data_IF_602084577878
#
_entry.id   IF_602084577878
#
_cell.length_a   1.000
_cell.length_b   1.000
_cell.length_c   1.000
_cell.angle_alpha   90.00
_cell.angle_beta   90.00
_cell.angle_gamma   90.00
#
_symmetry.space_group_name_H-M   'P 1'
#
loop_
_entity.id
_entity.type
_entity.pdbx_description
1 polymer ?
#
# COMPACT_ATOMS: atom_id res chain seq x y z
N UNK A 1 -3.75 22.74 -8.46
CA UNK A 1 -4.61 21.83 -7.33
C UNK A 1 -4.13 20.76 -7.95
N UNK A 2 -3.85 19.68 -6.92
CA UNK A 2 -3.88 17.76 -6.75
C UNK A 2 -5.16 17.11 -6.15
N UNK A 3 -5.96 16.41 -6.37
CA UNK A 3 -6.36 15.33 -5.90
C UNK A 3 -5.84 14.39 -6.11
N UNK A 4 -5.19 13.62 -4.69
CA UNK A 4 -5.10 12.19 -4.26
C UNK A 4 -5.82 11.37 -3.83
N UNK A 5 -6.35 10.42 -4.75
CA UNK A 5 -7.11 9.12 -4.06
C UNK A 5 -6.18 8.25 -3.55
N UNK A 6 -6.15 7.70 -2.53
CA UNK A 6 -5.30 6.52 -1.91
C UNK A 6 -6.29 5.54 -1.17
N UNK A 7 -5.27 4.06 -1.12
CA UNK A 7 -6.14 2.95 -0.56
C UNK A 7 -5.26 2.30 0.02
N UNK A 8 -5.11 1.44 1.11
CA UNK A 8 -4.04 0.75 1.53
C UNK A 8 -4.55 -1.04 1.02
N UNK A 9 -3.95 -1.74 0.49
CA UNK A 9 -3.42 -2.77 0.23
C UNK A 9 -3.19 -3.66 1.21
N UNK A 10 -4.46 -4.90 1.84
CA UNK A 10 -4.11 -5.34 2.44
C UNK A 10 -4.18 -6.71 2.27
N UNK A 11 -3.20 -8.27 2.91
CA UNK A 11 -3.47 -9.21 2.80
C UNK A 11 -3.95 -9.83 3.39
N UNK A 12 -5.50 -10.87 3.45
CA UNK A 12 -6.26 -11.16 4.27
C UNK A 12 -6.16 -12.68 3.97
N UNK A 13 -5.10 -13.50 5.25
CA UNK A 13 -4.96 -14.92 4.73
C UNK A 13 -6.39 -15.98 4.83
N UNK A 14 -7.46 -15.16 5.79
CA UNK A 14 -8.74 -15.86 6.00
C UNK A 14 -9.41 -14.69 5.29
N UNK A 15 -10.45 -15.88 4.73
CA UNK A 15 -11.69 -15.12 3.94
C UNK A 15 -12.30 -14.28 4.46
N UNK A 16 -12.31 -14.58 5.89
CA UNK A 16 -13.75 -14.42 6.78
C UNK A 16 -12.98 -13.28 7.66
N UNK A 17 -11.85 -12.76 7.38
CA UNK A 17 -11.18 -11.32 7.62
C UNK A 17 -11.24 -11.26 9.36
N UNK A 18 -10.39 -11.61 9.56
CA UNK A 18 -10.18 -11.65 11.13
C UNK A 18 -9.12 -11.32 11.57
N UNK A 19 -8.43 -11.20 10.79
CA UNK A 19 -6.97 -10.41 10.80
C UNK A 19 -6.47 -10.49 9.24
N UNK A 20 -5.22 -9.22 9.19
CA UNK A 20 -5.06 -8.59 7.75
C UNK A 20 -3.06 -8.44 8.25
N UNK A 21 -2.65 -7.97 6.88
CA UNK A 21 -1.92 -7.23 7.12
C UNK A 21 -1.53 -6.63 6.00
N UNK A 22 -1.47 -4.83 5.90
CA UNK A 22 -0.98 -3.98 5.44
C UNK A 22 0.13 -4.20 4.49
N UNK A 23 0.39 -4.12 3.21
CA UNK A 23 1.27 -4.82 2.34
C UNK A 23 1.71 -3.70 1.14
N UNK A 24 1.06 -3.17 1.30
CA UNK A 24 1.22 -1.43 0.10
C UNK A 24 0.25 -0.51 0.77
N UNK A 25 0.00 0.55 -0.39
CA UNK A 25 -0.50 1.76 -0.81
C UNK A 25 -0.54 2.40 -1.89
N UNK A 26 -1.80 2.31 -2.37
CA UNK A 26 -2.00 2.69 -4.07
C UNK A 26 -2.34 4.57 -4.08
N UNK A 27 -1.65 4.97 -4.72
CA UNK A 27 -2.23 6.59 -5.07
C UNK A 27 -2.68 7.03 -6.29
N UNK A 28 -3.71 7.63 -6.85
CA UNK A 28 -4.35 7.88 -7.59
C UNK A 28 -3.89 9.91 -8.07
N UNK A 29 -3.12 10.00 -8.49
CA UNK A 29 -2.58 11.68 -8.54
C UNK A 29 -3.48 12.43 -9.83
N UNK A 30 -4.36 12.97 -9.32
CA UNK A 30 -5.29 13.91 -10.54
C UNK A 30 -4.91 15.24 -10.34
N UNK A 31 -4.54 15.98 -11.44
CA UNK A 31 -4.21 17.19 -11.09
C UNK A 31 -5.46 18.06 -12.40
N UNK A 32 -5.13 19.10 -12.80
CA UNK A 32 -5.72 19.75 -14.11
C UNK A 32 -5.62 19.02 -15.83
N UNK A 33 -4.35 18.92 -15.84
CA UNK A 33 -4.03 17.70 -17.15
C UNK A 33 -3.26 16.89 -16.55
N UNK A 34 -3.07 16.24 -15.19
CA UNK A 34 -2.26 15.47 -14.91
C UNK A 34 -3.56 14.30 -14.49
N UNK A 35 -2.43 13.10 -14.64
CA UNK A 35 -3.12 11.70 -14.06
C UNK A 35 -1.83 10.50 -14.27
N UNK A 36 -1.57 10.61 -12.99
CA UNK A 36 -0.23 9.17 -12.11
C UNK A 36 -1.00 8.59 -11.46
N UNK A 37 -1.07 7.51 -11.41
CA UNK A 37 -0.92 5.93 -10.50
C UNK A 37 0.05 5.53 -9.99
N UNK A 38 0.59 5.13 -8.60
CA UNK A 38 1.75 5.37 -7.86
C UNK A 38 1.21 3.77 -6.63
N UNK A 39 1.64 2.82 -6.86
CA UNK A 39 2.00 2.13 -5.90
C UNK A 39 2.84 1.98 -4.86
N UNK A 40 2.98 1.58 -3.88
CA UNK A 40 3.89 1.30 -3.63
C UNK A 40 4.23 -0.12 -2.09
N UNK A 41 4.75 -1.07 -2.42
CA UNK A 41 4.44 -2.10 -1.19
C UNK A 41 5.25 -2.01 -0.04
N UNK A 42 5.56 -2.99 1.32
CA UNK A 42 6.38 -3.33 2.14
C UNK A 42 7.80 -3.61 1.32
N UNK A 43 8.97 -3.54 2.21
CA UNK A 43 10.24 -3.88 1.57
C UNK A 43 10.20 -4.94 2.06
N UNK A 44 9.95 -5.28 3.11
CA UNK A 44 10.28 -7.59 3.46
C UNK A 44 8.68 -7.62 3.32
N UNK A 45 8.67 -8.33 1.86
CA UNK A 45 7.76 -9.22 1.45
C UNK A 45 7.46 -10.41 2.70
N UNK A 46 8.65 -10.94 3.11
CA UNK A 46 8.58 -11.99 3.74
C UNK A 46 7.83 -12.27 5.00
N UNK A 47 7.17 -10.38 5.51
CA UNK A 47 6.79 -10.84 6.32
C UNK A 47 5.09 -11.46 6.53
N UNK A 48 4.47 -11.32 5.06
CA UNK A 48 3.55 -12.51 4.31
C UNK A 48 3.89 -13.53 4.89
N UNK A 49 4.89 -14.50 4.62
CA UNK A 49 5.32 -15.58 5.06
C UNK A 49 5.45 -15.88 6.66
N UNK A 50 5.60 -15.34 7.16
CA UNK A 50 5.30 -14.55 8.66
C UNK A 50 3.97 -14.68 9.54
N UNK A 51 3.40 -14.23 8.57
CA UNK A 51 2.11 -14.30 8.79
C UNK A 51 0.90 -14.71 8.50
N UNK A 52 1.36 -15.52 7.41
CA UNK A 52 0.42 -16.59 6.97
C UNK A 52 0.80 -18.53 6.74
N UNK A 53 0.76 -19.16 7.38
CA UNK A 53 1.39 -20.09 7.57
C UNK A 53 1.04 -20.96 6.78
N UNK A 54 0.29 -20.92 5.77
CA UNK A 54 -0.23 -21.36 4.65
C UNK A 54 0.61 -21.62 3.32
N UNK A 55 1.77 -20.74 3.52
CA UNK A 55 2.36 -20.33 2.10
C UNK A 55 3.81 -20.28 2.46
N UNK A 56 4.00 -21.22 1.53
CA UNK A 56 5.84 -21.80 1.50
C UNK A 56 6.71 -20.77 0.81
N UNK A 57 5.91 -20.23 0.31
CA UNK A 57 6.97 -19.51 -0.76
C UNK A 57 6.23 -18.14 -0.81
N UNK A 58 6.89 -17.09 -1.97
CA UNK A 58 6.60 -15.71 -2.20
C UNK A 58 6.81 -15.53 -3.62
N UNK A 59 6.81 -16.85 -4.59
CA UNK A 59 6.89 -16.70 -6.14
C UNK A 59 5.63 -16.07 -6.44
N UNK A 60 4.33 -16.79 -6.05
CA UNK A 60 2.92 -16.09 -6.89
C UNK A 60 2.72 -15.34 -6.37
N UNK A 61 2.89 -14.35 -5.14
CA UNK A 61 2.96 -13.37 -4.73
C UNK A 61 3.34 -11.98 -4.86
N UNK A 62 4.87 -12.36 -5.34
CA UNK A 62 5.96 -11.58 -5.84
C UNK A 62 5.31 -11.16 -7.28
N UNK A 63 4.66 -12.63 -8.38
CA UNK A 63 4.01 -12.17 -9.36
C UNK A 63 3.16 -11.55 -9.70
N UNK A 64 1.89 -11.90 -8.53
CA UNK A 64 0.98 -10.88 -8.61
C UNK A 64 1.13 -9.49 -8.30
N UNK A 65 1.75 -8.88 -7.01
CA UNK A 65 2.01 -7.49 -6.61
C UNK A 65 2.97 -6.86 -7.56
N UNK A 66 3.64 -7.69 -8.67
CA UNK A 66 4.55 -7.02 -9.11
C UNK A 66 3.29 -6.51 -10.85
N UNK A 67 2.35 -7.62 -10.92
CA UNK A 67 2.06 -7.23 -12.07
C UNK A 67 0.88 -6.41 -11.58
N UNK A 68 0.20 -6.18 -10.66
CA UNK A 68 -0.80 -5.29 -10.17
C UNK A 68 -0.48 -3.76 -10.21
N UNK A 69 1.29 -4.22 -10.10
CA UNK A 69 1.91 -2.72 -9.89
C UNK A 69 2.04 -2.32 -11.64
N UNK A 70 2.48 -3.17 -12.35
CA UNK A 70 2.77 -2.85 -13.97
C UNK A 70 1.52 -2.66 -14.47
N UNK A 71 0.31 -3.08 -14.10
CA UNK A 71 -1.01 -3.06 -14.67
C UNK A 71 -1.77 -1.25 -14.19
N UNK A 72 -1.46 -0.90 -12.82
CA UNK A 72 -1.87 -0.29 -11.90
C UNK A 72 -1.57 0.90 -12.51
N UNK A 73 0.10 1.37 -12.37
CA UNK A 73 1.04 2.33 -12.89
C UNK A 73 0.74 2.87 -14.40
N UNK A 74 0.52 1.66 -15.12
CA UNK A 74 0.94 1.91 -16.87
C UNK A 74 -0.57 2.10 -17.36
N UNK A 75 -1.89 1.55 -16.89
CA UNK A 75 -2.77 1.67 -17.59
C UNK A 75 -3.37 2.99 -17.03
N UNK A 76 -3.16 4.14 -16.01
CA UNK A 76 -3.61 4.97 -15.27
C UNK A 76 -5.51 4.90 -14.96
N UNK A 77 -5.60 3.61 -14.91
CA UNK A 77 -7.31 3.36 -14.53
C UNK A 77 -7.49 3.87 -13.31
N UNK A 78 -8.55 4.29 -13.01
CA UNK A 78 -8.67 4.77 -11.02
C UNK A 78 -8.95 3.89 -10.48
N UNK A 79 -8.48 4.04 -9.41
CA UNK A 79 -8.09 3.55 -7.91
C UNK A 79 -9.71 2.80 -7.77
N UNK A 80 -10.53 3.22 -7.90
CA UNK A 80 -12.27 2.54 -7.70
C UNK A 80 -12.46 1.16 -7.88
N UNK A 81 -11.91 1.16 -9.77
CA UNK A 81 -11.95 -0.41 -10.28
C UNK A 81 -11.44 -1.47 -10.06
N UNK A 82 -10.16 -0.87 -8.59
CA UNK A 82 -9.88 -2.16 -7.69
C UNK A 82 -10.43 -2.24 -6.85
N UNK A 83 -11.00 -1.01 -6.26
CA UNK A 83 -11.98 -1.32 -4.65
C UNK A 83 -12.98 -2.79 -4.37
N UNK A 84 -13.78 -3.54 -5.30
CA UNK A 84 -14.77 -3.69 -5.08
C UNK A 84 -13.58 -5.52 -5.52
N UNK A 85 -12.76 -5.71 -5.58
CA UNK A 85 -12.26 -6.90 -6.09
C UNK A 85 -11.02 -7.26 -5.07
N UNK A 86 -11.80 -8.51 -4.64
CA UNK A 86 -11.00 -9.48 -3.44
C UNK A 86 -10.25 -10.91 -3.87
N UNK A 87 -8.96 -10.45 -4.66
CA UNK A 87 -8.15 -11.46 -5.67
C UNK A 87 -6.96 -11.75 -4.69
N UNK A 88 -6.59 -13.45 -5.13
CA UNK A 88 -5.58 -14.10 -4.14
C UNK A 88 -5.33 -13.59 -2.85
N UNK A 89 -6.35 -13.60 -2.04
CA UNK A 89 -6.42 -12.96 -0.54
C UNK A 89 -5.75 -11.55 -0.38
N UNK A 90 -5.69 -10.46 -1.61
CA UNK A 90 -5.16 -9.37 -1.44
C UNK A 90 -6.84 -8.48 -1.83
N UNK A 91 -7.16 -7.21 -0.93
CA UNK A 91 -8.09 -6.49 -0.93
C UNK A 91 -7.32 -5.01 -0.93
N UNK A 92 -8.04 -4.37 -1.89
CA UNK A 92 -8.58 -2.70 -1.21
C UNK A 92 -8.99 -2.50 -0.58
N UNK A 93 -8.65 -1.36 0.73
CA UNK A 93 -9.70 -0.78 1.87
C UNK A 93 -9.83 0.45 1.16
N UNK A 94 -10.79 1.47 2.11
CA UNK A 94 -11.62 1.97 1.49
C UNK A 94 -10.75 3.19 1.19
N UNK A 95 -11.37 3.64 0.16
CA UNK A 95 -10.53 5.15 -0.60
C UNK A 95 -10.94 6.25 -0.09
N UNK A 96 -9.55 6.74 0.47
CA UNK A 96 -9.64 8.26 0.64
C UNK A 96 -8.74 8.93 -0.09
N UNK A 97 -9.30 10.48 -0.07
CA UNK A 97 -8.59 11.41 -1.03
C UNK A 97 -8.14 12.63 0.12
N UNK A 98 -7.25 13.36 -0.80
CA UNK A 98 -7.01 14.51 0.39
C UNK A 98 -6.13 15.71 -1.19
N UNK A 99 -6.46 16.40 -0.64
CA UNK A 99 -6.44 18.06 -1.74
C UNK A 99 -5.13 18.16 -1.10
N UNK A 100 -3.98 19.07 -2.67
CA UNK A 100 -2.61 19.45 -2.18
C UNK A 100 -2.65 20.52 -3.26
N UNK A 101 -1.79 21.60 -3.34
CA UNK A 101 -1.24 22.63 -4.02
C UNK A 101 -0.15 22.37 -4.77
N UNK A 102 0.52 21.37 -4.10
CA UNK A 102 1.63 21.23 -5.16
C UNK A 102 2.01 19.70 -5.40
N UNK A 103 2.89 19.32 -6.37
CA UNK A 103 3.45 17.97 -6.60
C UNK A 103 4.21 17.87 -5.00
N UNK A 104 5.16 18.96 -5.07
CA UNK A 104 6.06 18.61 -3.48
C UNK A 104 4.94 18.07 -2.28
N UNK A 105 4.15 18.71 -2.09
CA UNK A 105 3.17 18.46 -1.07
C UNK A 105 2.79 16.91 -1.43
N UNK A 106 2.58 16.82 -2.50
CA UNK A 106 1.69 15.28 -3.12
C UNK A 106 2.71 14.34 -2.34
N UNK A 107 3.83 14.16 -3.14
CA UNK A 107 5.43 13.74 -2.75
C UNK A 107 5.55 13.20 -1.52
N UNK A 108 5.58 14.51 -0.72
CA UNK A 108 5.42 14.49 1.10
C UNK A 108 4.81 13.31 1.70
N UNK A 109 3.48 13.73 1.18
CA UNK A 109 2.05 12.73 1.37
C UNK A 109 2.51 10.97 1.28
N UNK A 110 2.98 10.89 0.15
CA UNK A 110 2.86 9.51 -0.35
C UNK A 110 3.99 9.12 0.45
N UNK A 111 5.38 9.96 0.78
CA UNK A 111 6.26 9.05 1.34
C UNK A 111 5.94 8.80 3.12
N UNK A 112 4.98 9.76 3.66
CA UNK A 112 4.64 9.68 4.46
C UNK A 112 3.79 8.35 5.03
N UNK A 113 2.73 8.76 3.93
CA UNK A 113 1.80 7.59 3.86
C UNK A 113 2.70 6.30 3.69
N UNK A 114 3.90 6.34 3.05
CA UNK A 114 4.00 4.91 3.00
C UNK A 114 4.75 4.66 4.57
N UNK A 115 5.60 5.11 4.71
CA UNK A 115 6.09 5.08 6.08
C UNK A 115 5.30 4.60 7.22
N UNK A 116 4.05 4.79 7.05
CA UNK A 116 2.91 4.92 8.11
C UNK A 116 2.42 2.80 7.24
N UNK A 117 2.39 2.50 6.31
CA UNK A 117 1.88 1.60 6.13
C UNK A 117 2.93 -0.07 6.00
N UNK A 118 4.22 0.77 5.91
CA UNK A 118 5.52 0.09 6.34
C UNK A 118 5.34 -0.41 7.89
N UNK A 119 5.16 1.06 8.72
CA UNK A 119 5.26 0.11 10.08
C UNK A 119 3.87 -0.96 10.54
N UNK A 120 2.57 -0.70 9.78
CA UNK A 120 1.65 -1.52 9.97
C UNK A 120 2.06 -3.09 9.19
N UNK A 121 3.17 -2.98 8.11
CA UNK A 121 3.35 -4.43 7.84
C UNK A 121 4.64 -5.11 9.08
N UNK A 122 4.89 -4.48 10.52
CA UNK A 122 5.77 -4.53 10.96
C UNK A 122 5.26 -5.29 12.18
N UNK A 123 5.78 -6.03 12.98
CA UNK A 123 5.20 -6.66 13.83
C UNK A 123 5.23 -5.78 15.05
N UNK A 124 5.04 -5.66 16.00
CA UNK A 124 4.75 -4.67 17.69
C UNK A 124 6.08 -4.52 17.83
N UNK A 125 7.30 -5.21 17.74
CA UNK A 125 8.40 -5.12 18.81
C UNK A 125 9.04 -4.58 17.76
N UNK A 126 8.96 -4.63 16.09
CA UNK A 126 9.76 -3.85 15.20
C UNK A 126 8.85 -2.49 14.90
N UNK A 127 7.88 -2.05 15.13
CA UNK A 127 7.50 -0.70 15.41
C UNK A 127 7.45 0.06 16.25
N UNK A 128 7.85 -0.69 17.42
CA UNK A 128 8.72 0.21 18.64
C UNK A 128 10.00 0.87 18.42
N UNK A 129 10.83 -0.02 17.62
CA UNK A 129 12.17 0.45 17.46
C UNK A 129 12.13 0.89 16.43
N UNK A 130 11.46 1.22 15.05
CA UNK A 130 11.31 2.26 14.31
C UNK A 130 11.30 3.34 14.62
N UNK A 131 10.19 3.24 15.57
CA UNK A 131 9.71 4.77 16.29
C UNK A 131 10.43 5.23 17.34
N UNK A 132 11.39 4.75 17.99
CA UNK A 132 12.44 5.16 18.93
C UNK A 132 13.64 5.75 18.08
N UNK A 133 13.40 4.94 17.08
CA UNK A 133 15.09 5.47 15.70
C UNK A 133 14.44 6.59 15.79
N UNK A 134 13.25 6.84 14.90
CA UNK A 134 12.64 8.26 14.15
C UNK A 134 12.63 9.39 15.12
N UNK A 135 12.49 9.15 16.54
CA UNK A 135 12.52 9.94 17.82
C UNK A 135 13.41 10.83 17.87
N UNK A 136 14.63 9.58 17.96
CA UNK A 136 15.95 10.18 18.54
C UNK A 136 16.49 10.62 16.89
N UNK A 137 16.33 10.57 15.81
CA UNK A 137 16.62 11.58 14.76
C UNK A 137 15.90 12.72 14.10
N UNK A 138 14.84 13.04 14.87
CA UNK A 138 14.52 14.23 14.78
C UNK A 138 14.58 15.37 15.63
#
# INVERSE_FOLDING_TARGET
MFKVNYSILSYYPDIYLHSNLAVGVAFEIIGESYHKNEIKFITKRRKILSFDDEIDNLEFINMFLDGLKCEFEQTNQSLKNYKKKFVNNFYFENIEYKMFDSLKEVNNFIEKTYKYVLHLGLDKKERLKKIEKELLTS
#
